data_IF_632630033400
#
_entry.id   IF_632630033400
#
_cell.length_a   1.000
_cell.length_b   1.000
_cell.length_c   1.000
_cell.angle_alpha   90.00
_cell.angle_beta   90.00
_cell.angle_gamma   90.00
#
_symmetry.space_group_name_H-M   'P 1'
#
loop_
_entity.id
_entity.type
_entity.pdbx_description
1 polymer ?
#
# COMPACT_ATOMS: atom_id res chain seq x y z
N UNK A 1 14.91 19.19 5.43
CA UNK A 1 14.98 18.10 4.45
C UNK A 1 14.58 16.88 4.59
N UNK A 2 14.79 16.55 6.09
CA UNK A 2 14.87 15.10 6.84
C UNK A 2 13.53 14.28 6.91
N UNK A 3 12.72 15.45 7.06
CA UNK A 3 11.22 15.51 7.12
C UNK A 3 10.54 14.25 5.34
N UNK A 4 10.94 14.95 4.46
CA UNK A 4 10.37 14.12 3.35
C UNK A 4 10.44 12.78 2.65
N UNK A 5 11.70 12.52 3.53
CA UNK A 5 11.97 10.91 3.25
C UNK A 5 10.89 9.97 3.73
N UNK A 6 10.27 10.03 4.83
CA UNK A 6 9.24 9.16 4.65
C UNK A 6 8.01 9.34 4.12
N UNK A 7 7.58 10.45 3.52
CA UNK A 7 6.73 10.68 2.51
C UNK A 7 7.00 10.57 0.97
N UNK A 8 8.46 10.36 0.83
CA UNK A 8 8.77 9.30 -0.33
C UNK A 8 8.53 8.54 -0.28
N UNK A 9 9.02 7.61 1.00
CA UNK A 9 8.91 6.26 1.12
C UNK A 9 6.98 5.77 0.74
N UNK A 10 6.30 6.66 1.62
CA UNK A 10 4.52 6.56 1.41
C UNK A 10 4.38 6.55 0.03
N UNK A 11 4.89 7.55 -0.97
CA UNK A 11 5.09 7.70 -2.43
C UNK A 11 5.81 6.57 -3.22
N UNK A 12 6.49 5.59 -3.03
CA UNK A 12 7.02 4.58 -3.06
C UNK A 12 6.19 3.58 -3.34
N UNK A 13 5.68 3.87 -2.09
CA UNK A 13 4.89 2.38 -1.51
C UNK A 13 3.35 1.78 -2.21
N UNK A 14 3.02 3.20 -2.31
CA UNK A 14 1.77 3.48 -2.54
C UNK A 14 1.50 3.29 -3.94
N UNK A 15 2.79 3.61 -5.55
CA UNK A 15 3.07 2.82 -6.24
C UNK A 15 3.01 1.19 -6.12
N UNK A 16 3.84 0.81 -5.24
CA UNK A 16 4.05 -0.50 -5.47
C UNK A 16 2.38 -1.28 -5.18
N UNK A 17 1.97 -0.90 -4.51
CA UNK A 17 0.76 -1.43 -4.20
C UNK A 17 0.00 -1.80 -4.98
N UNK A 18 -0.60 -0.11 -5.98
CA UNK A 18 -0.89 -0.28 -6.97
C UNK A 18 -0.76 -1.25 -8.25
N UNK A 19 0.91 -0.91 -8.29
CA UNK A 19 1.21 -2.63 -9.20
C UNK A 19 0.85 -3.99 -8.54
N UNK A 20 1.31 -4.26 -7.64
CA UNK A 20 0.53 -5.77 -7.22
C UNK A 20 -1.04 -5.55 -7.11
N UNK A 21 -2.33 -4.64 -7.15
CA UNK A 21 -3.28 -4.66 -7.62
C UNK A 21 -3.50 -5.03 -9.19
N UNK A 22 -2.68 -4.29 -9.74
CA UNK A 22 -2.54 -4.26 -11.20
C UNK A 22 -2.60 -5.63 -11.77
N UNK A 23 -1.35 -6.50 -10.98
CA UNK A 23 -0.91 -8.10 -11.16
C UNK A 23 -1.91 -9.29 -10.80
N UNK A 24 -2.75 -8.37 -9.66
CA UNK A 24 -3.65 -9.62 -9.02
C UNK A 24 -4.60 -9.47 -10.26
N UNK A 25 -5.39 -8.08 -10.32
CA UNK A 25 -6.80 -8.06 -11.33
C UNK A 25 -6.07 -8.87 -12.90
N UNK A 26 -4.98 -8.52 -13.12
CA UNK A 26 -4.61 -9.74 -14.02
C UNK A 26 -4.77 -10.95 -14.09
N UNK A 27 -4.43 -11.28 -13.60
CA UNK A 27 -4.65 -12.99 -12.73
C UNK A 27 -6.05 -13.29 -12.62
N UNK A 28 -6.59 -11.89 -12.60
CA UNK A 28 -8.34 -12.62 -12.44
C UNK A 28 -8.84 -12.48 -13.56
N UNK A 29 -7.85 -12.32 -15.05
CA UNK A 29 -9.21 -12.13 -16.11
C UNK A 29 -9.75 -10.79 -16.05
N UNK A 30 -9.55 -10.02 -15.50
CA UNK A 30 -10.30 -8.70 -15.68
C UNK A 30 -9.16 -7.96 -16.51
N UNK A 31 -10.53 -7.03 -17.52
CA UNK A 31 -9.95 -6.91 -18.93
C UNK A 31 -8.68 -5.26 -18.77
N UNK A 32 -8.08 -5.75 -19.66
CA UNK A 32 -6.07 -5.18 -19.06
C UNK A 32 -6.65 -3.44 -19.42
N UNK A 33 -7.16 -3.39 -20.26
CA UNK A 33 -7.25 -2.12 -20.70
C UNK A 33 -7.88 -1.29 -19.36
N UNK A 34 -9.42 -2.09 -19.36
CA UNK A 34 -9.29 -0.47 -17.40
C UNK A 34 -8.74 -1.15 -16.69
N UNK A 35 -8.11 -1.53 -16.54
CA UNK A 35 -7.18 -1.71 -15.35
C UNK A 35 -5.63 -0.87 -15.03
N UNK A 36 -5.64 -1.13 -16.39
CA UNK A 36 -4.49 0.02 -16.84
C UNK A 36 -5.01 1.64 -16.42
N UNK A 37 -6.09 1.93 -17.19
CA UNK A 37 -6.63 3.11 -16.80
C UNK A 37 -6.98 3.39 -15.31
N UNK A 38 -7.67 2.79 -14.90
CA UNK A 38 -7.88 2.40 -13.14
C UNK A 38 -6.37 2.80 -12.40
N UNK A 39 -5.51 2.18 -12.77
CA UNK A 39 -4.03 2.38 -12.16
C UNK A 39 -3.81 3.51 -12.25
N UNK A 40 -3.81 4.03 -13.58
CA UNK A 40 -3.07 5.63 -13.89
C UNK A 40 -4.06 6.84 -13.56
N UNK A 41 -5.54 6.38 -13.30
CA UNK A 41 -6.39 7.36 -11.86
C UNK A 41 -5.77 7.42 -10.57
N UNK A 42 -5.23 6.35 -10.41
CA UNK A 42 -4.93 5.79 -8.89
C UNK A 42 -3.33 6.43 -8.21
N UNK A 43 -2.94 6.58 -9.64
CA UNK A 43 -1.61 6.86 -9.65
C UNK A 43 -1.44 8.50 -9.45
N UNK A 44 -2.30 8.99 -10.52
CA UNK A 44 -2.22 10.72 -10.32
C UNK A 44 -3.03 10.94 -9.10
N UNK A 45 -3.93 10.58 -8.60
CA UNK A 45 -5.07 10.99 -7.28
C UNK A 45 -3.94 10.77 -5.91
N UNK A 46 -2.96 9.41 -6.13
CA UNK A 46 -1.79 9.25 -4.81
C UNK A 46 -0.87 10.83 -5.23
N UNK A 47 -0.58 10.59 -6.10
CA UNK A 47 0.19 12.02 -6.50
C UNK A 47 -0.28 12.88 -5.66
N UNK A 48 -1.38 13.65 -6.21
CA UNK A 48 -1.83 14.55 -5.53
C UNK A 48 -2.50 14.82 -4.04
N UNK A 49 -2.69 13.41 -3.46
CA UNK A 49 -2.24 13.40 -2.24
C UNK A 49 -1.35 12.88 -1.22
N UNK A 50 -0.15 12.86 -2.05
CA UNK A 50 1.05 12.58 -1.76
C UNK A 50 1.77 14.40 -1.43
N UNK A 51 1.26 14.75 -2.58
CA UNK A 51 1.75 16.34 -2.12
C UNK A 51 0.88 17.35 -2.04
N UNK A 52 -0.45 17.22 -1.61
CA UNK A 52 -0.89 18.02 -0.92
C UNK A 52 -1.28 17.58 0.78
N UNK A 53 -1.31 16.16 0.76
CA UNK A 53 -1.24 15.82 2.21
C UNK A 53 0.06 15.71 3.01
N UNK A 54 1.21 15.73 2.40
CA UNK A 54 2.59 15.86 3.26
C UNK A 54 2.39 17.45 3.95
N UNK A 55 1.99 18.39 3.02
CA UNK A 55 1.19 19.69 3.57
C UNK A 55 0.46 19.74 4.75
N UNK A 56 -0.26 19.17 4.62
CA UNK A 56 -1.20 19.20 5.94
C UNK A 56 -0.98 18.21 6.84
N UNK A 57 0.00 17.10 6.70
CA UNK A 57 0.14 15.92 7.51
C UNK A 57 1.63 16.50 8.35
N UNK A 58 2.34 17.40 7.85
CA UNK A 58 3.17 17.69 8.66
C UNK A 58 3.26 17.99 10.38
N UNK A 59 2.15 17.72 10.33
CA UNK A 59 1.59 18.79 11.80
C UNK A 59 0.80 17.71 12.70
N UNK A 60 0.85 16.33 11.97
CA UNK A 60 0.19 14.73 12.45
C UNK A 60 1.25 14.09 12.66
N UNK A 61 2.31 13.78 12.02
CA UNK A 61 3.21 13.21 11.52
C UNK A 61 3.72 12.19 12.43
N UNK A 62 3.85 12.46 13.94
CA UNK A 62 4.00 11.62 14.95
C UNK A 62 2.59 10.50 15.44
N UNK A 63 1.49 10.93 15.24
CA UNK A 63 0.28 9.78 15.46
C UNK A 63 0.47 9.27 14.16
N UNK A 64 0.38 9.79 13.38
CA UNK A 64 0.33 8.77 11.68
C UNK A 64 1.17 7.72 11.52
N UNK A 65 2.24 7.96 12.00
CA UNK A 65 3.85 7.09 11.95
C UNK A 65 3.81 6.25 13.20
N UNK A 66 2.83 6.32 14.57
CA UNK A 66 2.41 5.35 15.36
C UNK A 66 1.20 4.47 15.00
N UNK A 67 0.73 5.12 14.39
CA UNK A 67 -0.95 4.67 14.02
C UNK A 67 -0.67 3.75 12.89
N UNK A 68 -0.10 4.29 11.71
CA UNK A 68 0.47 3.87 10.45
C UNK A 68 1.11 2.36 10.90
N UNK A 69 2.18 2.57 11.77
CA UNK A 69 3.24 1.56 12.47
C UNK A 69 2.20 0.20 12.97
N UNK A 70 1.65 0.67 13.92
CA UNK A 70 0.76 -0.03 14.61
C UNK A 70 -0.04 -1.57 13.42
N UNK A 71 -0.55 -0.31 12.35
CA UNK A 71 -1.63 -0.97 11.28
C UNK A 71 -0.93 -1.99 10.84
N UNK A 72 0.51 -1.76 10.61
CA UNK A 72 1.68 -3.12 9.40
C UNK A 72 1.63 -4.23 10.38
N UNK A 73 2.11 -3.98 11.79
CA UNK A 73 2.46 -4.83 12.85
C UNK A 73 1.28 -5.57 12.92
N UNK A 74 -0.04 -5.14 12.88
CA UNK A 74 -1.09 -6.36 13.34
C UNK A 74 -2.02 -6.70 11.93
N UNK A 75 -1.46 -6.44 10.79
CA UNK A 75 -1.83 -6.85 9.12
C UNK A 75 -0.52 -8.07 8.93
N UNK A 76 0.42 -7.84 9.40
CA UNK A 76 1.56 -8.89 9.47
C UNK A 76 1.34 -9.76 10.36
N UNK A 77 0.96 -9.79 11.50
CA UNK A 77 0.66 -10.53 12.36
C UNK A 77 -0.91 -11.23 11.83
N UNK A 78 -1.71 -10.72 11.44
CA UNK A 78 -2.66 -11.87 11.04
C UNK A 78 -2.18 -12.26 9.56
N UNK A 79 -1.66 -11.98 8.92
CA UNK A 79 -0.89 -12.92 7.65
C UNK A 79 -0.20 -13.61 7.88
N UNK A 80 0.61 -14.08 9.12
CA UNK A 80 1.26 -15.31 9.75
C UNK A 80 0.21 -16.13 10.39
N UNK A 81 -0.68 -15.63 11.12
CA UNK A 81 -1.59 -16.51 11.64
C UNK A 81 -2.33 -16.71 10.66
N UNK A 82 -2.74 -15.96 9.29
CA UNK A 82 -3.83 -16.89 8.27
C UNK A 82 -2.78 -17.97 7.40
N UNK A 83 -1.36 -17.43 7.12
CA UNK A 83 -0.02 -18.58 6.41
C UNK A 83 -0.33 -20.19 7.09
N UNK A 84 -0.57 -19.84 8.51
CA UNK A 84 0.00 -20.91 9.40
C UNK A 84 -1.07 -22.59 8.93
N UNK A 85 -2.36 -22.83 8.51
CA UNK A 85 -3.32 -23.48 8.42
C UNK A 85 -3.03 -23.80 6.83
N UNK A 86 -2.64 -23.05 5.90
CA UNK A 86 -1.85 -23.31 4.53
C UNK A 86 -0.51 -23.54 4.67
N UNK A 87 0.25 -23.68 5.89
CA UNK A 87 1.43 -23.95 5.65
C UNK A 87 1.59 -25.93 6.23
N UNK A 88 0.94 -25.97 7.05
CA UNK A 88 0.22 -27.43 7.44
C UNK A 88 -0.31 -28.52 6.90
N UNK A 89 -1.19 -27.88 5.60
CA UNK A 89 -1.58 -28.77 4.97
C UNK A 89 -0.99 -29.17 3.76
N UNK A 90 0.67 -28.49 3.88
CA UNK A 90 1.71 -28.75 2.51
C UNK A 90 2.27 -30.15 3.48
N UNK A 91 2.11 -30.10 4.34
CA UNK A 91 3.17 -31.22 5.17
C UNK A 91 2.17 -32.74 5.33
N UNK A 92 1.16 -32.51 4.91
CA UNK A 92 0.51 -33.86 5.50
C UNK A 92 -0.01 -34.36 4.69
#
# INVERSE_FOLDING_TARGET
>A
MQEIRPFLALIVFGNIENLILAAQGVAAHVNPLGLAILSLIAVVCWLAIGTFGTKVAMKYARYINFIGGLAIFILGLQAIIEAIPGMLAFFH
#
